data_IF_757476758032
#
_entry.id   IF_757476758032
#
_cell.length_a   1.000
_cell.length_b   1.000
_cell.length_c   1.000
_cell.angle_alpha   90.00
_cell.angle_beta   90.00
_cell.angle_gamma   90.00
#
_symmetry.space_group_name_H-M   'P 1'
#
loop_
_entity.id
_entity.type
_entity.pdbx_description
1 polymer ?
#
# COMPACT_ATOMS: atom_id res chain seq x y z
N UNK A 1 -8.98 8.90 12.82
CA UNK A 1 -9.54 9.09 11.99
C UNK A 1 -8.48 8.39 11.15
N UNK A 2 -8.91 7.35 10.17
CA UNK A 2 -7.91 6.88 9.32
C UNK A 2 -8.10 7.27 8.14
N UNK A 3 -6.65 6.82 6.43
CA UNK A 3 -7.26 6.61 5.53
C UNK A 3 -7.17 5.22 4.96
N UNK A 4 -8.33 5.28 3.94
CA UNK A 4 -8.89 3.98 2.91
C UNK A 4 -9.23 2.69 3.67
N UNK A 5 -8.77 1.80 5.06
CA UNK A 5 -9.24 1.06 6.02
C UNK A 5 -9.53 1.31 7.24
N UNK A 6 -10.69 0.91 7.73
CA UNK A 6 -11.09 1.00 9.12
C UNK A 6 -12.27 0.21 9.81
N UNK A 7 -12.56 -0.01 10.87
CA UNK A 7 -13.52 -0.44 11.17
C UNK A 7 -14.35 -0.79 10.30
N UNK A 8 -15.38 -0.21 9.68
CA UNK A 8 -16.28 -0.36 8.76
C UNK A 8 -15.77 -1.01 7.20
N UNK A 9 -14.24 -1.94 7.28
CA UNK A 9 -14.46 -2.53 5.94
C UNK A 9 -14.29 -3.83 6.29
N UNK A 10 -14.78 -4.33 5.74
CA UNK A 10 -15.75 -5.42 5.24
C UNK A 10 -15.10 -6.23 4.03
N UNK A 11 -13.93 -6.94 4.16
CA UNK A 11 -12.80 -7.56 3.66
C UNK A 11 -13.53 -9.08 2.89
N UNK A 12 -13.18 -8.86 1.21
CA UNK A 12 -13.08 -10.24 0.56
C UNK A 12 -11.93 -10.66 0.10
N UNK A 13 -11.61 -11.73 0.21
CA UNK A 13 -10.41 -11.99 0.20
C UNK A 13 -10.54 -12.77 -1.09
N UNK A 14 -9.98 -12.79 -2.28
CA UNK A 14 -10.00 -13.35 -3.46
C UNK A 14 -8.42 -14.49 -3.40
N UNK A 15 -8.88 -15.70 -3.71
CA UNK A 15 -8.09 -16.91 -3.32
C UNK A 15 -8.03 -17.69 -1.92
N UNK A 16 -9.32 -17.10 -1.24
CA UNK A 16 -8.86 -17.50 -0.31
C UNK A 16 -8.64 -19.12 0.46
N UNK A 17 -9.34 -19.51 -0.22
CA UNK A 17 -8.63 -21.43 -0.71
C UNK A 17 -7.43 -21.82 -0.80
N UNK A 18 -6.62 -21.14 -1.05
CA UNK A 18 -5.77 -21.23 -1.46
C UNK A 18 -4.12 -20.78 -0.35
N UNK A 19 -3.40 -21.47 -0.08
CA UNK A 19 -2.09 -21.78 1.51
C UNK A 19 -2.17 -20.21 1.79
N UNK A 20 -1.89 -19.27 1.12
CA UNK A 20 -1.57 -17.69 1.47
C UNK A 20 -2.28 -17.12 1.53
N UNK A 21 -3.97 -17.30 0.78
CA UNK A 21 -4.77 -16.70 0.82
C UNK A 21 -5.84 -17.13 2.19
N UNK A 22 -5.41 -18.21 2.44
CA UNK A 22 -6.04 -19.00 3.73
C UNK A 22 -5.45 -17.87 5.07
N UNK A 23 -4.10 -17.90 4.70
CA UNK A 23 -2.58 -17.84 6.06
C UNK A 23 -3.43 -16.06 6.39
N UNK A 24 -3.28 -15.64 5.60
CA UNK A 24 -3.38 -14.01 5.57
C UNK A 24 -4.72 -13.40 5.68
N UNK A 25 -5.82 -14.37 4.85
CA UNK A 25 -6.97 -13.87 5.86
C UNK A 25 -7.30 -14.24 6.97
N UNK A 26 -6.56 -15.40 7.80
CA UNK A 26 -6.54 -15.38 9.15
C UNK A 26 -6.41 -14.32 9.94
N UNK A 27 -4.56 -14.04 9.63
CA UNK A 27 -3.93 -13.40 10.47
C UNK A 27 -5.06 -11.90 10.27
N UNK A 28 -5.41 -11.03 9.16
CA UNK A 28 -6.57 -10.47 8.97
C UNK A 28 -7.53 -10.28 9.88
N UNK A 29 -8.21 -11.56 10.18
CA UNK A 29 -9.39 -11.72 11.06
C UNK A 29 -8.93 -12.05 12.24
N UNK A 30 -7.77 -12.30 12.55
CA UNK A 30 -7.38 -12.27 13.95
C UNK A 30 -7.05 -11.12 14.73
N UNK A 31 -6.34 -10.17 14.08
CA UNK A 31 -5.94 -8.61 13.87
C UNK A 31 -7.29 -7.67 14.78
N UNK A 32 -8.40 -8.30 13.82
CA UNK A 32 -9.92 -7.64 14.45
C UNK A 32 -10.54 -6.99 12.97
N UNK A 33 -9.75 -6.78 11.57
CA UNK A 33 -10.07 -6.94 10.10
C UNK A 33 -11.85 -8.01 10.26
N UNK A 34 -12.92 -7.49 9.58
CA UNK A 34 -13.72 -7.89 9.28
C UNK A 34 -13.58 -8.58 7.96
N UNK A 35 -13.42 -9.78 8.00
CA UNK A 35 -13.23 -10.59 6.87
C UNK A 35 -14.74 -11.45 6.98
N UNK A 36 -15.35 -11.12 5.46
CA UNK A 36 -16.51 -11.55 5.53
C UNK A 36 -16.84 -12.38 4.67
N UNK A 37 -16.08 -12.85 3.78
CA UNK A 37 -16.43 -13.29 2.04
C UNK A 37 -14.82 -13.74 2.11
N UNK A 38 -14.70 -14.77 0.94
CA UNK A 38 -13.81 -15.04 0.30
C UNK A 38 -14.39 -15.98 -1.38
N UNK A 39 -13.37 -15.48 -2.36
CA UNK A 39 -13.90 -15.50 -3.54
C UNK A 39 -13.18 -17.00 -4.12
N UNK A 40 -13.25 -17.78 -4.52
CA UNK A 40 -12.52 -19.01 -5.43
C UNK A 40 -13.40 -19.82 -6.19
N UNK A 41 -13.20 -19.28 -7.50
CA UNK A 41 -14.10 -20.36 -8.76
C UNK A 41 -14.21 -21.45 -8.98
N UNK A 42 -15.07 -22.46 -8.31
CA UNK A 42 -15.79 -23.80 -8.33
C UNK A 42 -15.71 -24.27 -7.13
N UNK A 43 -15.57 -23.48 -5.67
CA UNK A 43 -15.28 -23.66 -4.32
C UNK A 43 -16.32 -23.28 -3.67
N UNK A 44 -17.68 -22.45 -4.30
CA UNK A 44 -18.60 -22.05 -3.82
C UNK A 44 -19.35 -22.78 -2.85
N UNK A 45 -20.18 -22.23 -1.56
CA UNK A 45 -20.55 -23.28 -0.33
C UNK A 45 -19.24 -24.11 0.01
N UNK A 46 -17.97 -24.11 0.21
CA UNK A 46 -16.74 -23.84 1.15
C UNK A 46 -17.07 -22.76 2.35
N UNK A 47 -16.64 -23.59 3.34
CA UNK A 47 -15.98 -22.19 4.63
C UNK A 47 -14.66 -22.61 4.91
N UNK A 48 -14.03 -21.23 4.85
CA UNK A 48 -12.66 -20.93 5.78
C UNK A 48 -12.13 -20.63 7.03
N UNK A 49 -12.64 -21.36 7.72
CA UNK A 49 -12.16 -21.08 9.27
C UNK A 49 -13.49 -20.05 9.60
N UNK A 50 -14.35 -20.62 9.01
CA UNK A 50 -16.12 -19.76 9.49
C UNK A 50 -16.48 -18.26 8.52
N UNK A 51 -15.55 -18.56 7.38
CA UNK A 51 -15.21 -17.06 6.67
C UNK A 51 -16.25 -18.10 5.06
N UNK A 52 -17.35 -17.57 4.41
CA UNK A 52 -18.17 -18.42 3.45
C UNK A 52 -17.12 -17.89 2.37
N UNK A 53 -17.26 -19.39 1.30
CA UNK A 53 -16.27 -19.25 -0.17
C UNK A 53 -17.79 -19.05 -0.91
N UNK A 54 -17.71 -17.82 -2.01
CA UNK A 54 -17.99 -17.98 -3.58
C UNK A 54 -17.39 -17.63 -4.78
N UNK A 55 -18.09 -18.43 -5.81
CA UNK A 55 -17.65 -17.93 -7.50
C UNK A 55 -16.98 -17.05 -7.37
N UNK A 56 -17.71 -15.68 -7.20
CA UNK A 56 -17.53 -14.72 -7.75
C UNK A 56 -17.63 -13.50 -6.75
N UNK A 57 -17.24 -12.09 -7.02
CA UNK A 57 -17.52 -11.39 -5.80
C UNK A 57 -18.79 -10.36 -6.03
N UNK A 58 -19.29 -10.61 -7.28
CA UNK A 58 -20.63 -9.71 -7.31
C UNK A 58 -21.67 -10.42 -6.24
N UNK A 59 -21.27 -12.28 -6.16
CA UNK A 59 -22.23 -12.52 -4.82
C UNK A 59 -21.74 -12.75 -3.82
N UNK A 60 -20.44 -12.32 -3.30
CA UNK A 60 -19.92 -11.94 -1.99
C UNK A 60 -20.64 -10.67 -1.68
N UNK A 61 -20.51 -9.44 -2.60
CA UNK A 61 -20.81 -8.24 -2.32
C UNK A 61 -22.52 -8.55 -1.98
N UNK A 62 -23.42 -9.35 -2.57
CA UNK A 62 -24.84 -9.52 -2.65
C UNK A 62 -25.26 -9.92 -1.25
N UNK A 63 -24.19 -10.23 -1.22
CA UNK A 63 -24.54 -11.73 0.23
C UNK A 63 -24.14 -11.16 1.52
N UNK A 64 -22.92 -10.53 1.38
CA UNK A 64 -22.30 -10.05 2.65
C UNK A 64 -21.72 -8.78 2.62
N UNK A 65 -22.20 -8.15 1.73
CA UNK A 65 -21.96 -6.76 1.90
C UNK A 65 -20.25 -6.40 1.69
N UNK A 66 -19.62 -6.91 1.10
CA UNK A 66 -17.99 -6.29 0.76
C UNK A 66 -18.15 -5.30 -0.12
N UNK A 67 -17.10 -4.85 0.76
CA UNK A 67 -16.73 -3.05 0.23
C UNK A 67 -15.37 -3.12 -0.12
N UNK A 68 -14.70 -3.67 0.16
CA UNK A 68 -12.94 -4.35 0.07
C UNK A 68 -12.66 -5.85 -0.53
N UNK A 69 -11.44 -6.08 -1.31
CA UNK A 69 -11.47 -6.99 -1.49
C UNK A 69 -9.85 -7.19 -1.46
N UNK A 70 -9.25 -8.10 -1.38
CA UNK A 70 -7.98 -8.20 -1.06
C UNK A 70 -7.35 -9.68 -2.24
N UNK A 71 -6.61 -9.48 -3.22
CA UNK A 71 -6.58 -9.92 -4.60
C UNK A 71 -4.94 -10.88 -4.19
N UNK A 72 -5.21 -12.44 -4.06
CA UNK A 72 -4.13 -13.22 -3.33
C UNK A 72 -3.88 -14.12 -4.41
N UNK A 73 -4.40 -13.72 -5.90
CA UNK A 73 -4.08 -15.00 -6.47
C UNK A 73 -2.77 -15.21 -7.49
N UNK A 74 -2.73 -16.13 -7.94
CA UNK A 74 -1.57 -16.51 -8.88
C UNK A 74 -1.29 -14.64 -9.88
N UNK A 75 -0.30 -14.45 -10.62
CA UNK A 75 -0.15 -13.52 -11.72
C UNK A 75 -0.85 -13.42 -12.57
N UNK A 76 -0.99 -14.55 -13.65
CA UNK A 76 -1.80 -15.14 -14.57
C UNK A 76 -3.53 -14.96 -14.14
N UNK A 77 -4.02 -14.43 -12.99
CA UNK A 77 -5.34 -14.10 -13.10
C UNK A 77 -5.56 -12.98 -12.21
N UNK A 78 -4.45 -12.36 -11.85
CA UNK A 78 -4.20 -10.85 -10.90
C UNK A 78 -4.93 -10.04 -11.50
N UNK A 79 -5.00 -9.62 -12.42
CA UNK A 79 -5.24 -8.54 -13.46
C UNK A 79 -7.31 -8.81 -13.68
N UNK A 80 -7.71 -10.06 -13.97
CA UNK A 80 -9.12 -10.14 -14.32
C UNK A 80 -9.71 -10.21 -12.52
N UNK A 81 -8.94 -10.63 -11.62
CA UNK A 81 -9.25 -10.69 -10.50
C UNK A 81 -9.73 -9.19 -9.79
N UNK A 82 -8.77 -8.47 -10.25
CA UNK A 82 -8.87 -6.80 -9.91
C UNK A 82 -10.39 -6.53 -10.57
N UNK A 83 -10.20 -6.34 -11.60
CA UNK A 83 -11.66 -5.88 -12.96
C UNK A 83 -12.79 -6.44 -12.10
N UNK A 84 -12.87 -7.80 -12.04
CA UNK A 84 -13.97 -8.48 -11.30
C UNK A 84 -14.32 -8.09 -9.63
N UNK A 85 -13.47 -7.70 -9.04
CA UNK A 85 -14.21 -7.16 -7.82
C UNK A 85 -14.58 -5.41 -8.30
N UNK A 86 -13.71 -4.55 -9.00
CA UNK A 86 -14.44 -3.06 -9.27
C UNK A 86 -15.83 -3.19 -10.13
N UNK A 87 -15.89 -4.29 -11.08
CA UNK A 87 -17.23 -4.88 -11.75
C UNK A 87 -18.24 -5.00 -10.83
N UNK A 88 -18.04 -6.14 -9.43
CA UNK A 88 -18.79 -6.05 -8.95
C UNK A 88 -19.10 -5.23 -7.71
N UNK A 89 -18.78 -4.18 -7.80
CA UNK A 89 -18.86 -2.52 -7.29
C UNK A 89 -17.90 -2.49 -5.93
N UNK A 90 -17.09 -2.96 -5.74
CA UNK A 90 -16.09 -3.11 -4.61
C UNK A 90 -15.03 -1.21 -4.75
N UNK A 91 -15.47 -0.47 -3.94
CA UNK A 91 -14.69 0.58 -4.62
C UNK A 91 -13.03 0.72 -3.99
N UNK A 92 -12.25 -0.31 -3.46
CA UNK A 92 -11.32 0.02 -2.67
C UNK A 92 -10.62 -1.72 -2.99
N UNK A 93 -9.70 -1.62 -3.87
CA UNK A 93 -8.66 -2.86 -4.23
C UNK A 93 -7.71 -3.21 -3.90
N UNK A 94 -6.64 -4.09 -3.04
CA UNK A 94 -5.64 -4.13 -2.67
C UNK A 94 -5.31 -5.64 -3.36
N UNK A 95 -4.24 -5.16 -4.46
CA UNK A 95 -3.31 -6.60 -5.13
C UNK A 95 -1.73 -6.68 -4.32
N UNK A 96 -2.04 -7.83 -3.73
CA UNK A 96 -0.61 -8.24 -2.94
C UNK A 96 0.36 -8.77 -3.97
N UNK A 97 -0.30 -9.65 -5.28
CA UNK A 97 0.46 -10.55 -5.98
C UNK A 97 1.28 -10.05 -6.59
N UNK A 98 2.88 -10.40 -6.82
CA UNK A 98 3.81 -10.05 -7.65
C UNK A 98 3.78 -10.80 -8.57
N UNK A 99 4.46 -9.68 -9.60
CA UNK A 99 4.69 -10.14 -10.85
C UNK A 99 3.72 -10.71 -11.68
N UNK A 100 2.65 -9.59 -12.14
CA UNK A 100 1.64 -8.98 -12.82
C UNK A 100 2.66 -8.41 -14.18
N UNK A 101 2.47 -8.91 -15.36
CA UNK A 101 2.83 -8.65 -16.59
C UNK A 101 2.41 -7.01 -16.66
N UNK A 102 3.92 -6.35 -16.76
CA UNK A 102 3.38 -4.43 -16.90
C UNK A 102 2.25 -4.07 -17.62
N UNK A 103 2.00 -4.89 -19.07
CA UNK A 103 1.03 -4.81 -20.31
C UNK A 103 -0.59 -4.75 -19.37
N UNK A 104 -1.10 -6.11 -18.72
CA UNK A 104 -1.70 -6.32 -17.52
C UNK A 104 -1.91 -4.97 -16.60
N UNK A 105 -1.09 -4.62 -16.01
CA UNK A 105 -0.95 -3.38 -14.97
C UNK A 105 -1.87 -2.33 -15.83
N UNK A 106 -0.79 -1.87 -16.98
CA UNK A 106 -1.52 -0.74 -17.55
C UNK A 106 -3.05 -0.82 -18.29
N UNK A 107 -3.44 -2.27 -18.69
CA UNK A 107 -4.45 -2.53 -19.20
C UNK A 107 -5.49 -2.17 -17.83
N UNK A 108 -5.60 -2.65 -16.64
CA UNK A 108 -6.51 -2.42 -15.09
C UNK A 108 -6.29 -1.17 -15.00
N UNK A 109 -5.27 -0.44 -14.87
CA UNK A 109 -4.72 1.01 -14.42
C UNK A 109 -5.62 2.13 -15.54
N UNK A 110 -5.74 1.71 -16.54
CA UNK A 110 -6.89 2.53 -17.63
C UNK A 110 -7.87 2.26 -17.98
N UNK A 111 -8.18 0.98 -17.35
CA UNK A 111 -9.91 0.89 -17.62
C UNK A 111 -10.47 1.51 -15.70
N UNK A 112 -9.81 1.19 -14.34
CA UNK A 112 -10.10 1.62 -13.48
C UNK A 112 -9.88 3.49 -13.34
N UNK A 113 -9.33 4.09 -13.91
CA UNK A 113 -8.80 5.20 -13.87
C UNK A 113 -9.98 5.92 -14.93
N UNK A 114 -10.47 5.58 -16.05
CA UNK A 114 -11.78 5.67 -16.91
C UNK A 114 -13.08 5.60 -16.19
N UNK A 115 -13.34 4.32 -15.21
CA UNK A 115 -14.69 4.35 -14.54
C UNK A 115 -14.21 5.71 -13.45
N UNK A 116 -13.54 5.98 -13.08
CA UNK A 116 -13.28 6.97 -11.86
C UNK A 116 -13.54 6.73 -10.70
N UNK A 117 -14.00 5.62 -10.03
CA UNK A 117 -14.31 5.48 -8.76
C UNK A 117 -14.32 4.42 -8.14
N UNK A 118 -12.91 3.38 -8.58
CA UNK A 118 -12.44 2.68 -8.24
C UNK A 118 -10.89 3.03 -7.42
N UNK A 119 -10.85 2.63 -6.17
CA UNK A 119 -9.22 2.86 -5.85
C UNK A 119 -8.50 1.58 -5.83
N UNK A 120 -7.48 0.84 -6.51
CA UNK A 120 -6.60 0.25 -6.60
C UNK A 120 -4.87 0.48 -5.81
N UNK A 121 -4.79 -0.26 -4.48
CA UNK A 121 -3.16 -0.16 -3.92
C UNK A 121 -2.82 -1.51 -4.45
N UNK A 122 -1.28 -1.34 -4.98
CA UNK A 122 -0.32 -2.41 -5.41
C UNK A 122 -0.38 -2.11 -6.73
N UNK A 123 -0.26 -3.31 -7.64
CA UNK A 123 0.26 -4.14 -7.17
C UNK A 123 1.54 -4.45 -7.01
N UNK A 124 1.72 -5.78 -6.20
CA UNK A 124 3.24 -6.19 -5.65
C UNK A 124 3.59 -5.76 -4.60
N UNK A 125 2.69 -5.79 -3.49
CA UNK A 125 2.43 -4.97 -2.10
C UNK A 125 2.24 -5.52 -1.10
N UNK A 126 2.36 -4.58 0.36
CA UNK A 126 2.51 -5.45 1.32
C UNK A 126 0.78 -4.87 1.80
N UNK A 127 -0.02 -4.54 1.27
CA UNK A 127 -1.46 -3.84 1.78
C UNK A 127 -1.72 -3.02 2.65
N UNK A 128 -2.09 -2.67 2.96
CA UNK A 128 -2.61 -1.05 4.50
C UNK A 128 -2.99 -1.72 5.52
N UNK A 129 -2.68 -0.83 6.52
CA UNK A 129 -2.42 -0.99 8.10
C UNK A 129 -3.07 0.43 8.29
N UNK A 130 -4.10 0.13 9.29
CA UNK A 130 -4.78 1.10 10.01
C UNK A 130 -4.61 0.61 11.45
N UNK A 131 -3.24 0.75 12.52
CA UNK A 131 -3.58 0.21 13.67
C UNK A 131 -4.65 0.55 14.62
N UNK A 132 -4.59 -0.67 14.91
CA UNK A 132 -6.34 -0.61 15.95
C UNK A 132 -7.65 -0.41 15.31
N UNK A 133 -7.65 -0.54 14.09
CA UNK A 133 -8.67 -0.30 13.09
C UNK A 133 -8.88 -2.08 12.56
N UNK A 134 -8.35 -1.47 11.42
CA UNK A 134 -8.01 -2.81 10.54
C UNK A 134 -6.63 -2.99 9.47
N UNK A 135 -6.41 -4.27 9.42
CA UNK A 135 -5.33 -4.95 8.14
C UNK A 135 -5.92 -5.54 7.51
N UNK A 136 -5.47 -4.74 6.18
CA UNK A 136 -5.59 -5.89 4.65
C UNK A 136 -4.72 -5.89 3.62
N UNK A 137 -4.01 -6.63 4.11
CA UNK A 137 -2.37 -7.13 3.22
C UNK A 137 -1.74 -8.28 4.36
N UNK A 138 -0.39 -8.08 4.13
CA UNK A 138 0.60 -9.10 4.76
C UNK A 138 1.64 -8.18 5.65
N UNK A 139 1.03 -6.94 6.15
CA UNK A 139 1.84 -6.25 7.19
C UNK A 139 1.54 -6.85 8.59
N UNK A 140 3.22 -7.17 9.32
CA UNK A 140 3.07 -7.56 10.38
C UNK A 140 1.94 -6.47 11.74
N UNK A 141 1.37 -6.74 11.66
CA UNK A 141 0.29 -5.63 12.75
C UNK A 141 1.02 -5.29 14.11
N UNK A 142 1.52 -7.10 14.62
CA UNK A 142 1.80 -6.97 15.77
C UNK A 142 3.32 -5.75 16.24
N UNK A 143 3.71 -5.46 15.19
CA UNK A 143 4.83 -4.51 15.35
C UNK A 143 4.41 -3.12 15.49
N UNK A 144 3.29 -2.34 15.26
CA UNK A 144 2.44 -1.45 15.02
C UNK A 144 1.38 -1.03 16.47
N UNK A 145 1.33 0.32 16.78
CA UNK A 145 0.24 0.78 17.53
C UNK A 145 0.04 1.74 16.85
N UNK A 146 -1.16 2.26 17.03
CA UNK A 146 -1.63 3.56 16.80
C UNK A 146 -1.39 4.53 16.79
N UNK A 147 -1.56 5.90 16.36
CA UNK A 147 -0.69 7.22 16.53
C UNK A 147 -1.00 8.09 15.42
N UNK A 148 -0.23 9.14 15.03
CA UNK A 148 0.06 10.04 14.32
C UNK A 148 0.83 10.39 13.36
N UNK A 149 1.63 9.20 12.98
CA UNK A 149 2.35 9.12 11.78
C UNK A 149 1.82 8.15 10.27
N UNK A 150 2.00 8.87 8.99
CA UNK A 150 1.29 8.11 7.96
C UNK A 150 2.71 7.94 7.20
N UNK A 151 2.21 6.62 7.01
CA UNK A 151 3.61 6.15 6.02
C UNK A 151 2.89 5.67 4.74
N UNK A 152 3.38 6.18 3.62
CA UNK A 152 3.46 5.56 2.07
C UNK A 152 5.10 5.28 1.65
N UNK A 153 4.65 4.19 1.32
CA UNK A 153 5.70 3.40 0.60
C UNK A 153 5.77 2.21 -0.87
N UNK A 154 7.01 2.59 -1.37
CA UNK A 154 7.38 1.04 -2.87
C UNK A 154 7.29 -0.34 -2.15
N UNK A 155 8.18 0.10 -0.83
CA UNK A 155 9.05 -1.36 -0.46
C UNK A 155 8.13 -1.75 1.25
N UNK A 156 7.79 -3.16 1.42
CA UNK A 156 7.54 -3.98 2.30
C UNK A 156 7.92 -3.74 3.56
N UNK A 157 9.34 -4.56 3.30
CA UNK A 157 9.99 -4.76 4.59
C UNK A 157 10.48 -3.66 5.41
N UNK A 158 10.87 -2.19 4.00
CA UNK A 158 11.54 -1.28 4.69
C UNK A 158 10.04 -0.20 5.67
N UNK A 159 9.37 -0.43 5.25
CA UNK A 159 8.03 0.12 5.43
C UNK A 159 7.96 -0.33 7.04
N UNK A 160 7.96 -2.05 7.65
CA UNK A 160 8.09 -2.13 8.62
C UNK A 160 9.25 -1.95 9.90
N UNK A 161 10.26 -1.55 8.59
CA UNK A 161 11.60 -1.05 9.73
C UNK A 161 11.31 0.51 10.44
N UNK A 162 10.73 0.95 9.81
CA UNK A 162 10.81 2.68 9.63
C UNK A 162 9.52 2.72 10.65
N UNK A 163 8.44 2.11 11.12
CA UNK A 163 7.13 1.70 11.59
C UNK A 163 7.30 1.09 12.79
N UNK A 164 8.59 0.25 13.23
CA UNK A 164 9.16 -0.29 14.15
C UNK A 164 10.02 0.68 15.04
N UNK A 165 10.98 1.80 14.08
CA UNK A 165 12.03 2.26 14.61
C UNK A 165 10.89 3.19 15.42
N UNK A 166 10.05 3.88 14.86
CA UNK A 166 9.10 4.80 15.48
C UNK A 166 7.96 4.46 16.36
N UNK A 167 8.07 3.57 16.55
CA UNK A 167 6.58 2.77 17.35
C UNK A 167 8.42 3.05 18.90
N UNK A 168 9.18 2.43 18.63
CA UNK A 168 10.55 2.14 19.38
C UNK A 168 10.65 3.70 20.22
N UNK A 169 10.63 4.85 19.28
CA UNK A 169 10.74 5.96 19.85
C UNK A 169 9.34 6.70 20.34
N UNK A 170 8.61 6.22 20.96
CA UNK A 170 7.20 6.63 21.49
C UNK A 170 5.99 6.50 19.99
N UNK A 171 6.29 7.16 18.81
CA UNK A 171 5.33 7.58 17.89
C UNK A 171 4.53 6.18 17.60
N UNK A 172 3.28 6.45 16.96
CA UNK A 172 2.60 5.57 16.64
C UNK A 172 1.80 6.09 14.73
N UNK A 173 1.28 5.00 14.35
CA UNK A 173 0.86 5.50 12.84
C UNK A 173 -0.68 5.57 12.34
N UNK A 174 -1.23 6.66 12.01
CA UNK A 174 -2.31 7.00 11.60
C UNK A 174 -2.85 5.83 10.76
N UNK A 175 -1.86 5.24 9.21
CA UNK A 175 -2.50 4.76 8.79
C UNK A 175 -1.13 3.84 7.94
N UNK A 176 -0.63 2.88 7.64
CA UNK A 176 0.30 2.91 6.91
C UNK A 176 -0.18 1.92 5.11
N UNK A 177 0.44 2.41 3.99
CA UNK A 177 -0.06 2.23 2.99
C UNK A 177 1.41 1.79 2.02
N UNK A 178 1.42 0.71 1.61
CA UNK A 178 1.89 -0.06 0.86
C UNK A 178 1.84 0.11 -0.43
N UNK A 179 2.38 1.46 -1.66
CA UNK A 179 1.62 1.32 -2.92
C UNK A 179 2.36 0.18 -3.87
N UNK A 180 3.29 -0.34 -3.27
CA UNK A 180 3.93 -1.70 -4.41
C UNK A 180 4.97 -1.29 -5.02
N UNK A 181 5.98 -2.04 -5.27
CA UNK A 181 7.12 -1.78 -6.25
C UNK A 181 7.36 -1.89 -7.59
N UNK A 182 6.27 -2.23 -8.35
CA UNK A 182 5.96 -2.65 -9.77
C UNK A 182 5.81 -1.26 -10.69
N UNK A 183 5.69 -1.20 -11.79
CA UNK A 183 5.90 -0.05 -12.58
C UNK A 183 4.88 0.68 -12.95
N UNK A 184 3.82 -0.09 -12.81
CA UNK A 184 2.42 0.81 -13.16
C UNK A 184 1.26 0.24 -11.82
N UNK A 185 1.86 1.44 -10.82
CA UNK A 185 0.43 0.70 -9.25
C UNK A 185 -0.64 1.72 -9.68
N UNK A 186 -1.23 1.57 -9.11
CA UNK A 186 -2.56 1.65 -8.99
C UNK A 186 -3.17 3.31 -8.46
N UNK A 187 -2.60 3.26 -6.95
CA UNK A 187 -2.07 4.50 -6.51
C UNK A 187 -0.36 4.76 -6.46
N UNK A 188 -0.19 6.28 -6.70
CA UNK A 188 0.91 6.73 -6.50
C UNK A 188 1.20 7.54 -4.91
N UNK A 189 1.93 8.26 -4.74
CA UNK A 189 2.59 8.96 -3.46
C UNK A 189 1.81 9.91 -3.53
N UNK A 190 1.52 10.51 -4.61
CA UNK A 190 0.65 11.97 -4.66
C UNK A 190 -0.77 11.24 -4.08
N UNK A 191 -1.08 10.15 -4.91
CA UNK A 191 -2.49 10.00 -4.53
C UNK A 191 -2.60 9.76 -3.03
N UNK A 192 -1.81 9.13 -1.95
CA UNK A 192 -2.15 8.89 -0.69
C UNK A 192 -1.55 9.67 0.17
N UNK A 193 -0.53 10.60 -0.07
CA UNK A 193 -0.17 12.00 0.74
C UNK A 193 -1.50 12.91 0.37
N UNK A 194 -2.25 13.08 -0.19
CA UNK A 194 -3.19 13.90 -0.43
C UNK A 194 -4.49 13.12 0.64
N UNK A 195 -4.45 11.97 0.65
CA UNK A 195 -5.59 11.61 2.20
C UNK A 195 -4.78 11.57 3.30
N UNK A 196 -3.35 11.54 3.41
CA UNK A 196 -3.03 12.26 4.74
C UNK A 196 -2.96 13.97 5.13
N UNK A 197 -3.02 14.48 3.99
CA UNK A 197 -3.14 15.82 4.36
C UNK A 197 -4.76 16.13 4.76
N UNK A 198 -5.56 15.43 4.24
CA UNK A 198 -7.06 15.37 4.59
C UNK A 198 -7.31 14.59 6.26
N UNK A 199 -6.50 13.78 6.52
CA UNK A 199 -6.49 13.20 7.84
C UNK A 199 -6.48 13.46 8.85
N UNK A 200 -6.92 13.98 9.59
CA UNK A 200 -6.81 14.94 11.19
C UNK A 200 -5.92 14.05 12.11
N UNK A 201 -6.08 12.56 11.96
CA UNK A 201 -5.51 12.23 12.74
C UNK A 201 -4.07 12.15 12.88
N UNK A 202 -3.41 12.00 11.08
CA UNK A 202 -1.71 12.86 10.57
C UNK A 202 -1.45 14.02 10.92
N UNK A 203 -0.52 13.32 11.62
CA UNK A 203 0.41 15.12 11.73
C UNK A 203 1.84 15.16 11.32
N UNK A 204 2.25 13.86 10.97
CA UNK A 204 3.76 13.68 9.96
C UNK A 204 3.26 12.55 9.08
N UNK A 205 4.05 12.66 7.95
CA UNK A 205 3.91 11.97 6.85
C UNK A 205 5.28 11.26 6.28
N UNK A 206 5.44 10.25 6.70
CA UNK A 206 6.93 9.44 5.73
C UNK A 206 6.64 9.02 4.61
N UNK A 207 7.53 9.48 3.56
CA UNK A 207 7.36 8.85 2.46
C UNK A 207 8.71 7.77 2.01
N UNK A 208 8.65 6.96 1.56
CA UNK A 208 9.22 5.68 1.46
C UNK A 208 9.46 5.32 0.12
N UNK A 209 10.49 5.70 -0.71
CA UNK A 209 10.74 5.54 -2.28
C UNK A 209 11.96 4.63 -2.67
N UNK A 210 12.10 4.55 -4.06
CA UNK A 210 13.74 3.55 -3.92
C UNK A 210 14.03 4.49 -5.32
N UNK A 211 14.91 3.82 -6.00
CA UNK A 211 15.22 3.80 -7.43
C UNK A 211 13.87 3.46 -8.58
N UNK A 212 14.84 4.30 -9.60
CA UNK A 212 13.61 3.95 -11.01
C UNK A 212 12.54 4.71 -10.66
N UNK A 213 11.59 5.19 -12.19
CA UNK A 213 10.71 5.64 -12.42
C UNK A 213 10.83 7.51 -11.98
N UNK A 214 10.16 8.19 -12.21
CA UNK A 214 10.06 10.30 -11.86
C UNK A 214 8.70 9.96 -10.11
N UNK A 215 8.60 9.27 -9.76
CA UNK A 215 7.25 9.10 -8.45
C UNK A 215 7.43 10.51 -7.65
N UNK A 216 9.28 10.05 -6.44
CA UNK A 216 9.08 10.65 -5.92
C UNK A 216 9.72 12.19 -6.44
N UNK A 217 10.17 12.50 -7.42
CA UNK A 217 10.59 13.52 -8.12
C UNK A 217 8.58 14.81 -8.17
N UNK A 218 8.20 13.65 -8.75
CA UNK A 218 6.65 14.32 -9.12
C UNK A 218 6.03 14.74 -7.79
N UNK A 219 6.33 13.83 -6.60
CA UNK A 219 5.47 13.83 -5.70
C UNK A 219 6.43 15.08 -4.52
N UNK A 220 7.81 15.47 -4.33
CA UNK A 220 8.14 16.62 -4.20
C UNK A 220 8.10 17.87 -5.00
N UNK A 221 7.24 18.15 -5.88
CA UNK A 221 6.59 19.31 -6.20
C UNK A 221 5.26 19.28 -6.24
N UNK A 222 4.29 18.42 -5.69
CA UNK A 222 3.24 17.98 -4.91
C UNK A 222 3.26 18.66 -3.57
N UNK A 223 3.98 18.20 -3.08
CA UNK A 223 3.79 18.83 -1.29
C UNK A 223 4.84 20.10 -1.17
N UNK A 224 5.29 20.23 -2.06
CA UNK A 224 5.67 21.91 -2.15
C UNK A 224 4.46 22.93 -2.22
N UNK A 225 3.51 22.00 -3.19
CA UNK A 225 2.47 23.55 -3.96
C UNK A 225 1.28 23.17 -2.94
N UNK A 226 0.99 21.67 -2.24
CA UNK A 226 -0.51 21.38 -1.77
C UNK A 226 -0.46 20.84 -0.85
N UNK A 227 1.02 20.86 -0.09
CA UNK A 227 0.43 19.86 0.92
C UNK A 227 1.55 20.75 2.55
N UNK A 228 0.57 20.65 3.95
CA UNK A 228 0.66 21.99 4.62
C UNK A 228 1.21 21.07 5.80
N UNK A 229 0.69 19.25 5.91
CA UNK A 229 1.67 18.69 7.23
C UNK A 229 3.57 18.95 6.65
N UNK A 230 3.85 18.25 7.97
CA UNK A 230 5.49 17.76 7.48
C UNK A 230 5.66 16.58 6.82
N UNK A 231 6.50 16.63 6.08
CA UNK A 231 6.75 15.32 5.11
C UNK A 231 8.74 14.67 5.72
N UNK A 232 8.68 13.89 5.71
CA UNK A 232 10.29 13.06 5.93
C UNK A 232 10.03 11.87 4.57
N UNK A 233 11.56 11.83 4.23
CA UNK A 233 11.92 11.02 2.59
C UNK A 233 12.63 10.20 3.39
N UNK A 234 12.50 9.09 2.23
CA UNK A 234 13.56 8.02 2.69
C UNK A 234 13.69 7.12 1.08
N UNK A 235 15.02 7.08 1.04
CA UNK A 235 14.80 6.37 -0.76
C UNK A 235 16.01 5.74 -0.49
N UNK A 236 15.84 4.58 -1.00
CA UNK A 236 16.70 2.94 -1.01
C UNK A 236 17.06 3.02 -2.31
N UNK A 237 18.54 3.03 -2.14
CA UNK A 237 19.01 1.96 -3.54
C UNK A 237 20.65 3.18 -3.94
N UNK A 238 21.06 4.06 -3.19
CA UNK A 238 21.98 4.88 -2.85
C UNK A 238 23.53 4.44 -3.96
N UNK A 239 23.65 2.66 -3.52
CA UNK A 239 24.82 1.79 -4.10
C UNK A 239 24.00 1.19 -5.20
N UNK A 240 23.03 1.37 -5.88
CA UNK A 240 22.10 0.03 -7.05
C UNK A 240 23.65 1.00 -7.70
N UNK A 241 23.55 -0.25 -8.94
CA UNK A 241 24.76 -0.19 -10.55
C UNK A 241 23.18 0.45 -11.42
N UNK A 242 23.53 0.85 -11.85
CA UNK A 242 22.99 1.71 -13.42
C UNK A 242 22.70 0.35 -14.30
N UNK A 243 21.29 -0.02 -14.62
CA UNK A 243 20.63 -0.59 -15.59
C UNK A 243 20.42 -1.96 -15.20
N UNK A 244 20.59 -2.23 -13.95
CA UNK A 244 19.77 -3.28 -13.00
C UNK A 244 18.59 -3.28 -12.21
N UNK A 245 17.99 -4.30 -12.54
CA UNK A 245 16.77 -4.79 -11.65
C UNK A 245 17.11 -4.93 -9.79
N UNK A 246 17.01 -4.20 -8.91
CA UNK A 246 17.07 -4.42 -7.78
C UNK A 246 15.98 -4.94 -7.13
N UNK A 247 15.36 -6.48 -7.65
CA UNK A 247 13.99 -7.15 -6.99
C UNK A 247 13.33 -6.66 -7.52
N UNK A 248 12.08 -6.01 -7.10
CA UNK A 248 11.35 -5.11 -7.21
C UNK A 248 11.03 -4.72 -9.07
N UNK A 249 10.26 -5.26 -9.93
CA UNK A 249 10.09 -5.25 -11.48
C UNK A 249 10.33 -3.19 -11.50
N UNK A 250 9.86 -2.35 -11.11
CA UNK A 250 9.99 -1.08 -10.82
C UNK A 250 11.52 -0.60 -10.10
N UNK A 251 12.04 -1.20 -9.65
CA UNK A 251 13.65 -0.49 -8.95
C UNK A 251 14.56 -1.17 -10.08
N UNK A 252 14.35 -0.19 -11.20
CA UNK A 252 15.82 0.23 -12.22
C UNK A 252 15.93 1.28 -12.49
N UNK A 253 17.17 1.51 -12.40
CA UNK A 253 17.89 3.07 -13.00
C UNK A 253 17.63 3.05 -13.98
N UNK A 254 17.50 4.35 -14.90
CA UNK A 254 17.66 4.07 -16.71
C UNK A 254 18.11 5.33 -16.69
N UNK A 255 19.28 5.24 -17.53
CA UNK A 255 20.09 6.45 -17.70
C UNK A 255 20.71 7.34 -16.32
N UNK A 256 20.49 8.27 -16.57
CA UNK A 256 21.00 9.84 -15.51
C UNK A 256 19.21 9.90 -14.77
N UNK A 257 18.19 9.18 -15.24
CA UNK A 257 16.77 9.34 -14.44
C UNK A 257 16.78 8.47 -13.40
N UNK A 258 16.01 8.68 -11.84
CA UNK A 258 15.18 7.60 -11.03
C UNK A 258 16.48 7.17 -10.73
N UNK A 259 17.82 7.74 -10.70
CA UNK A 259 18.51 7.66 -9.25
C UNK A 259 18.13 8.20 -7.84
N UNK A 260 18.62 7.29 -6.76
CA UNK A 260 18.51 7.81 -5.01
C UNK A 260 18.91 9.45 -5.02
N UNK A 261 20.23 9.20 -6.04
CA UNK A 261 20.64 10.77 -5.66
C UNK A 261 19.02 12.38 -5.99
N UNK A 262 19.57 11.52 -7.20
CA UNK A 262 18.40 12.68 -7.91
C UNK A 262 16.90 12.78 -6.88
N UNK A 263 16.41 11.66 -6.67
CA UNK A 263 15.05 11.81 -6.50
C UNK A 263 15.41 12.37 -4.40
N UNK A 264 16.51 12.08 -3.94
CA UNK A 264 16.88 12.96 -2.43
C UNK A 264 16.84 14.42 -2.89
N UNK A 265 17.69 15.05 -3.92
CA UNK A 265 18.13 16.55 -4.36
C UNK A 265 16.62 17.08 -4.35
N UNK A 266 15.59 16.51 -5.22
CA UNK A 266 14.53 16.49 -5.53
C UNK A 266 13.58 17.24 -4.30
N UNK A 267 13.08 16.27 -3.47
CA UNK A 267 12.61 16.35 -2.19
C UNK A 267 13.33 17.10 -1.42
N UNK A 268 14.96 17.04 -1.26
CA UNK A 268 15.39 18.16 -0.41
C UNK A 268 15.75 19.51 -0.90
N UNK A 269 15.44 19.59 -2.43
CA UNK A 269 15.25 21.12 -2.77
C UNK A 269 13.75 21.57 -2.53
N UNK A 270 12.70 20.82 -1.94
CA UNK A 270 11.54 21.46 -1.48
C UNK A 270 11.30 21.06 0.12
N UNK A 271 12.65 21.56 0.89
CA UNK A 271 12.18 21.08 1.94
C UNK A 271 11.68 20.33 2.95
N UNK A 272 11.86 18.96 2.02
CA UNK A 272 11.75 17.60 2.55
C UNK A 272 13.21 16.87 2.99
N UNK A 273 12.97 16.75 4.49
CA UNK A 273 14.67 16.00 4.81
C UNK A 273 14.65 14.55 4.63
N UNK A 274 15.65 14.23 4.04
CA UNK A 274 15.85 12.63 3.66
C UNK A 274 16.60 12.02 4.24
N UNK A 275 16.21 11.15 5.02
CA UNK A 275 16.57 10.14 5.32
C UNK A 275 17.83 8.80 5.07
N UNK A 276 18.37 8.85 5.23
CA UNK A 276 20.18 7.95 4.76
C UNK A 276 19.48 6.73 5.24
N UNK A 277 19.02 6.73 6.80
CA UNK A 277 18.91 5.02 6.74
C UNK A 277 17.56 5.03 7.86
N UNK A 278 16.75 4.27 7.69
CA UNK A 278 15.46 4.26 8.75
C UNK A 278 15.45 4.58 9.75
N UNK A 279 16.61 4.74 10.33
CA UNK A 279 16.91 5.16 11.79
C UNK A 279 17.21 6.60 12.05
N UNK A 280 17.65 6.91 10.71
CA UNK A 280 17.49 8.55 10.75
C UNK A 280 16.60 9.31 10.64
N UNK A 281 15.85 8.60 9.54
CA UNK A 281 14.21 9.06 9.28
C UNK A 281 13.49 9.05 10.34
N UNK A 282 13.37 7.84 11.11
CA UNK A 282 12.61 7.98 12.52
C UNK A 282 13.20 9.04 13.49
N UNK A 283 14.63 9.27 13.75
CA UNK A 283 15.23 10.36 14.62
C UNK A 283 14.39 11.81 14.17
N UNK A 284 14.21 12.23 12.78
CA UNK A 284 14.14 13.09 11.97
C UNK A 284 12.63 14.00 12.53
N UNK A 285 11.96 12.58 12.47
CA UNK A 285 10.81 12.63 12.69
C UNK A 285 9.98 12.89 13.92
N UNK A 286 10.88 12.15 14.80
CA UNK A 286 10.74 12.65 16.44
C UNK A 286 11.39 14.14 16.68
N UNK A 287 12.63 14.81 15.87
CA UNK A 287 12.36 15.94 15.89
C UNK A 287 11.64 16.80 15.78
N UNK A 288 10.89 16.52 14.64
CA UNK A 288 9.63 17.67 14.04
C UNK A 288 8.56 17.52 15.29
N UNK A 289 8.33 16.57 15.11
CA UNK A 289 7.11 15.85 16.28
C UNK A 289 7.17 16.51 17.63
N UNK A 290 8.89 16.50 18.55
CA UNK A 290 9.22 17.09 19.36
C UNK A 290 9.34 18.34 20.20
N UNK A 291 9.60 19.00 18.57
CA UNK A 291 9.60 20.14 19.05
C UNK A 291 11.33 20.51 19.40
#
# INVERSE_FOLDING_TARGET
MSILVDNDTRLCVSGITGREGTFHAMNNKRYGTNVVAGVTPGKEGQDVEGVPVFNTFAHAVAERGANTAMIFVPPRFAADSILEAADAGIKLVIAITEGIPAHDELRVYTHLKRAGDVRLVGPNCPGILSPGKANVGIIPAAFFKEGNVGVVSRSGTLTYQIGNELAQRGFGNSSIVGIGGDPVPGSSFIDIIELFEQDPQTELIVMSGEIGGSAEEEAAEYIAASVSKPVVGYIAGFTAPPGKTMGHAGAIVSGTQGTAAAKAEALESRGVRVGRTPTQVADIAVEILGG
#
